data_IF_980979618836
#
_entry.id   IF_980979618836
#
_cell.length_a   1.000
_cell.length_b   1.000
_cell.length_c   1.000
_cell.angle_alpha   90.00
_cell.angle_beta   90.00
_cell.angle_gamma   90.00
#
_symmetry.space_group_name_H-M   'P 1'
#
loop_
_entity.id
_entity.type
_entity.pdbx_description
1 polymer ?
#
# COMPACT_ATOMS: atom_id res chain seq x y z
N UNK A 1 -15.91 -5.34 -7.44
CA UNK A 1 -14.77 -5.86 -7.59
C UNK A 1 -14.30 -6.44 -8.50
N UNK A 2 -13.27 -7.22 -9.67
CA UNK A 2 -12.71 -8.42 -10.30
C UNK A 2 -11.20 -7.83 -9.71
N UNK A 3 -10.67 -9.07 -8.81
CA UNK A 3 -9.29 -9.89 -8.60
C UNK A 3 -10.02 -10.58 -7.18
N UNK A 4 -8.32 -11.12 -7.28
CA UNK A 4 -8.35 -11.91 -6.20
C UNK A 4 -7.99 -11.42 -5.55
N UNK A 5 -8.57 -11.79 -3.72
CA UNK A 5 -8.49 -11.27 -2.56
C UNK A 5 -7.65 -11.87 -1.56
N UNK A 6 -6.71 -12.22 -0.87
CA UNK A 6 -6.37 -12.92 0.05
C UNK A 6 -7.15 -13.64 0.81
N UNK A 7 -7.63 -15.10 0.79
CA UNK A 7 -8.91 -15.33 1.75
C UNK A 7 -8.41 -16.78 2.67
N UNK A 8 -7.27 -17.32 2.37
CA UNK A 8 -6.25 -18.08 3.15
C UNK A 8 -5.87 -17.72 4.36
N UNK A 9 -5.70 -18.36 5.50
CA UNK A 9 -4.63 -18.24 6.37
C UNK A 9 -3.06 -18.21 6.22
N UNK A 10 -3.18 -17.11 6.83
CA UNK A 10 -1.53 -16.61 6.71
C UNK A 10 -0.85 -16.65 8.09
N UNK A 11 0.70 -17.03 8.21
CA UNK A 11 1.47 -16.74 9.36
C UNK A 11 2.32 -15.53 9.17
N UNK A 12 2.55 -15.08 10.25
CA UNK A 12 3.54 -13.95 9.85
C UNK A 12 5.10 -14.15 10.19
N UNK A 13 5.73 -13.52 9.28
CA UNK A 13 7.55 -14.62 9.05
C UNK A 13 8.52 -12.41 8.78
N UNK A 14 9.30 -12.92 10.01
CA UNK A 14 10.15 -11.84 9.89
C UNK A 14 11.57 -11.95 9.73
N UNK A 15 12.21 -11.63 8.58
CA UNK A 15 13.50 -12.28 8.06
C UNK A 15 14.37 -10.80 7.65
N UNK A 16 16.10 -11.22 7.90
CA UNK A 16 16.50 -10.40 7.45
C UNK A 16 17.22 -11.41 6.37
N UNK A 17 17.64 -11.24 5.21
CA UNK A 17 18.30 -11.79 4.01
C UNK A 17 19.25 -11.02 2.89
N UNK A 18 20.02 -11.80 2.12
CA UNK A 18 20.82 -10.85 0.95
C UNK A 18 19.47 -11.14 0.05
N UNK A 19 19.45 -9.89 -0.66
CA UNK A 19 18.26 -9.51 -2.08
C UNK A 19 19.31 -8.62 -2.77
N UNK A 20 20.96 -9.07 -2.94
CA UNK A 20 21.60 -8.05 -3.84
C UNK A 20 21.19 -8.34 -5.23
N UNK A 21 20.49 -9.11 -6.08
CA UNK A 21 20.26 -9.00 -7.02
C UNK A 21 18.75 -8.05 -7.69
N UNK A 22 18.41 -7.58 -6.82
CA UNK A 22 17.37 -6.45 -7.11
C UNK A 22 16.96 -5.49 -5.65
N UNK A 23 17.83 -5.43 -4.69
CA UNK A 23 17.14 -4.64 -3.76
C UNK A 23 17.29 -3.34 -3.54
N UNK A 24 18.79 -3.38 -4.12
CA UNK A 24 19.38 -1.66 -3.84
C UNK A 24 19.53 -1.16 -5.47
N UNK A 25 19.29 0.00 -6.28
CA UNK A 25 19.20 0.07 -7.69
C UNK A 25 18.88 -0.82 -8.62
N UNK A 26 17.80 -1.78 -8.15
CA UNK A 26 17.26 -2.94 -9.06
C UNK A 26 18.74 -3.68 -9.32
N UNK A 27 19.50 -3.70 -8.32
CA UNK A 27 20.83 -5.16 -8.22
C UNK A 27 22.04 -4.59 -8.41
N UNK A 28 22.06 -3.16 -8.50
CA UNK A 28 23.07 -2.58 -9.61
C UNK A 28 24.54 -2.49 -8.25
N UNK A 29 23.59 -2.49 -6.95
CA UNK A 29 25.04 -2.10 -5.40
C UNK A 29 24.40 -3.57 -4.55
N UNK A 30 25.19 -4.41 -4.87
CA UNK A 30 24.96 -6.12 -4.32
C UNK A 30 25.38 -5.64 -2.57
N UNK A 31 25.53 -6.45 -1.73
CA UNK A 31 25.88 -6.70 -0.57
C UNK A 31 26.99 -6.32 -0.15
N UNK A 32 27.87 -5.67 0.66
CA UNK A 32 28.99 -5.71 0.86
C UNK A 32 29.35 -6.40 2.49
N UNK A 33 29.54 -7.71 2.44
CA UNK A 33 29.99 -8.61 3.12
C UNK A 33 30.96 -8.10 4.74
N UNK A 34 32.04 -7.08 3.65
CA UNK A 34 32.81 -6.48 4.79
C UNK A 34 32.25 -5.55 5.64
N UNK A 35 31.13 -5.49 5.67
CA UNK A 35 30.46 -3.95 7.08
C UNK A 35 29.63 -5.30 7.59
N UNK A 36 29.82 -6.63 7.59
CA UNK A 36 29.16 -7.55 8.59
C UNK A 36 29.78 -7.53 9.75
N UNK A 37 28.61 -7.52 11.30
CA UNK A 37 27.32 -8.63 10.79
C UNK A 37 25.69 -7.37 10.26
N UNK A 38 25.01 -7.66 9.58
CA UNK A 38 24.00 -6.81 9.32
C UNK A 38 22.66 -7.57 10.05
N UNK A 39 22.88 -6.49 11.29
CA UNK A 39 21.64 -6.93 12.61
C UNK A 39 20.08 -5.90 12.41
N UNK A 40 19.48 -6.93 12.29
CA UNK A 40 17.86 -5.81 12.47
C UNK A 40 17.02 -6.82 14.18
N UNK A 41 16.63 -5.63 14.74
CA UNK A 41 15.92 -5.61 16.08
C UNK A 41 14.95 -4.91 16.12
N UNK A 42 13.96 -6.12 16.51
CA UNK A 42 12.49 -5.53 16.66
C UNK A 42 11.84 -5.81 18.37
N UNK A 43 11.29 -4.93 18.34
CA UNK A 43 10.35 -4.70 20.25
C UNK A 43 9.16 -4.49 20.06
N UNK A 44 8.42 -4.48 20.93
CA UNK A 44 6.64 -4.42 20.99
C UNK A 44 6.08 -4.94 19.94
N UNK A 45 6.14 -6.24 19.46
CA UNK A 45 5.21 -6.97 18.54
C UNK A 45 4.05 -7.55 19.12
N UNK A 46 2.78 -7.07 18.28
CA UNK A 46 1.69 -6.82 18.60
C UNK A 46 1.09 -8.00 17.85
N UNK A 47 0.30 -9.43 18.18
CA UNK A 47 -0.24 -9.46 17.37
C UNK A 47 -2.04 -9.74 17.71
N UNK A 48 -2.52 -9.32 17.07
CA UNK A 48 -4.06 -8.86 17.12
C UNK A 48 -4.73 -9.47 15.82
N UNK A 49 -5.31 -10.53 16.13
CA UNK A 49 -6.38 -11.51 14.62
C UNK A 49 -6.65 -12.67 15.46
N UNK A 50 -7.68 -12.86 14.03
CA UNK A 50 -8.03 -14.41 14.15
C UNK A 50 -7.09 -15.79 14.37
N UNK A 51 -7.06 -16.45 15.10
CA UNK A 51 -6.33 -17.35 15.18
C UNK A 51 -6.70 -18.89 14.96
N UNK A 52 -6.27 -19.45 13.66
CA UNK A 52 -6.79 -20.28 13.07
C UNK A 52 -6.93 -21.55 13.93
N UNK A 53 -5.60 -21.90 14.59
CA UNK A 53 -5.60 -23.17 15.67
C UNK A 53 -6.70 -23.53 17.02
N UNK A 54 -7.14 -22.21 17.00
CA UNK A 54 -8.17 -21.92 17.98
C UNK A 54 -9.87 -22.90 17.74
N UNK A 55 -9.61 -22.81 16.31
CA UNK A 55 -10.78 -23.48 15.39
C UNK A 55 -10.60 -24.73 15.69
N UNK A 56 -9.57 -25.45 15.67
CA UNK A 56 -9.36 -27.13 15.59
C UNK A 56 -9.58 -27.16 17.18
N UNK A 57 -10.74 -28.18 17.18
CA UNK A 57 -11.41 -29.07 18.07
C UNK A 57 -10.74 -30.33 18.38
N UNK A 58 -9.65 -30.48 19.47
CA UNK A 58 -9.78 -32.03 19.69
C UNK A 58 -9.31 -33.25 18.64
N UNK A 59 -8.39 -33.67 18.02
CA UNK A 59 -8.11 -35.00 17.13
C UNK A 59 -9.20 -35.00 16.71
N UNK A 60 -9.30 -34.51 14.99
CA UNK A 60 -9.93 -35.06 14.12
C UNK A 60 -9.43 -34.56 13.10
N UNK A 61 -8.70 -35.83 12.00
CA UNK A 61 -7.68 -35.55 11.17
C UNK A 61 -8.13 -35.13 10.06
N UNK A 62 -9.89 -34.46 10.06
CA UNK A 62 -10.32 -34.08 8.94
C UNK A 62 -11.24 -32.73 9.04
N UNK A 63 -10.42 -31.92 9.10
CA UNK A 63 -11.12 -30.71 8.79
C UNK A 63 -10.48 -29.48 7.78
N UNK A 64 -11.40 -29.67 7.00
CA UNK A 64 -11.04 -28.73 5.69
C UNK A 64 -11.45 -27.02 6.23
N UNK A 65 -10.91 -26.21 5.27
CA UNK A 65 -10.79 -24.60 5.30
C UNK A 65 -12.22 -23.72 5.77
N UNK A 66 -12.87 -25.12 6.09
CA UNK A 66 -14.36 -24.67 6.01
C UNK A 66 -14.96 -24.54 8.13
N UNK A 67 -14.00 -24.85 8.79
CA UNK A 67 -14.73 -24.63 9.97
C UNK A 67 -13.36 -23.55 10.74
N UNK A 68 -12.57 -22.53 9.86
CA UNK A 68 -12.25 -21.65 10.51
C UNK A 68 -13.20 -20.37 11.09
N UNK A 69 -13.55 -19.98 12.29
CA UNK A 69 -14.33 -19.08 12.79
C UNK A 69 -13.64 -17.79 13.62
N UNK A 70 -13.54 -16.78 12.55
CA UNK A 70 -12.98 -15.54 12.80
C UNK A 70 -14.31 -14.75 12.86
N UNK A 71 -15.59 -15.00 13.00
CA UNK A 71 -16.84 -13.93 12.85
C UNK A 71 -17.07 -12.97 13.51
N UNK A 72 -16.54 -13.20 15.08
CA UNK A 72 -16.35 -12.40 15.77
C UNK A 72 -15.31 -11.13 15.58
N UNK A 73 -14.04 -11.37 15.43
CA UNK A 73 -13.02 -10.70 14.92
C UNK A 73 -13.56 -9.68 13.92
N UNK A 74 -14.13 -10.46 13.02
CA UNK A 74 -14.67 -9.89 11.92
C UNK A 74 -15.77 -8.50 12.11
N UNK A 75 -16.50 -8.92 12.72
CA UNK A 75 -17.58 -7.89 13.66
C UNK A 75 -16.51 -6.95 14.59
N UNK A 76 -15.40 -7.45 15.20
CA UNK A 76 -14.75 -6.04 16.25
C UNK A 76 -13.87 -5.26 14.84
N UNK A 77 -13.30 -6.43 13.46
CA UNK A 77 -12.63 -5.10 12.17
C UNK A 77 -14.03 -4.47 12.03
N UNK A 78 -15.65 -4.48 11.78
CA UNK A 78 -16.02 -3.82 10.90
C UNK A 78 -16.62 -2.59 11.64
N UNK A 79 -16.86 -2.68 12.91
CA UNK A 79 -17.30 -1.68 14.02
C UNK A 79 -16.07 -1.03 14.36
N UNK A 80 -14.92 -1.12 14.30
CA UNK A 80 -13.88 -0.36 14.59
C UNK A 80 -13.26 0.61 14.27
N UNK A 81 -12.60 1.81 14.31
CA UNK A 81 -12.68 3.27 14.15
C UNK A 81 -11.52 3.03 12.54
N UNK A 82 -10.92 2.01 12.30
CA UNK A 82 -10.09 1.85 11.36
C UNK A 82 -10.52 0.94 9.98
N UNK A 83 -11.70 0.64 10.17
CA UNK A 83 -12.44 -0.24 9.22
C UNK A 83 -12.71 0.56 7.96
N UNK A 84 -12.58 2.06 8.00
CA UNK A 84 -13.00 2.30 6.79
C UNK A 84 -11.47 3.75 6.84
N UNK A 85 -11.07 3.79 5.77
CA UNK A 85 -10.43 5.17 5.66
C UNK A 85 -11.31 6.87 6.06
N UNK A 86 -10.61 7.30 6.90
CA UNK A 86 -11.27 8.83 6.84
C UNK A 86 -10.79 9.78 5.43
N UNK A 87 -11.95 10.79 5.65
CA UNK A 87 -11.22 12.15 4.67
C UNK A 87 -9.88 12.39 4.89
N UNK A 88 -9.26 12.56 6.07
CA UNK A 88 -8.05 13.25 6.59
C UNK A 88 -7.07 12.05 6.62
N UNK A 89 -7.20 10.78 6.44
CA UNK A 89 -6.57 9.85 6.51
C UNK A 89 -6.07 9.73 4.39
N UNK A 90 -7.55 9.65 4.21
CA UNK A 90 -6.99 9.56 2.70
C UNK A 90 -6.85 10.95 2.14
N UNK A 91 -6.45 11.99 2.33
CA UNK A 91 -5.62 13.25 2.61
C UNK A 91 -4.35 13.00 2.76
N UNK A 92 -3.93 12.30 3.71
CA UNK A 92 -2.96 12.55 4.51
C UNK A 92 -2.24 11.14 3.35
N UNK A 93 -2.52 9.75 3.01
CA UNK A 93 -2.05 9.14 2.11
C UNK A 93 -1.93 9.65 0.94
N UNK A 94 -2.82 10.67 0.02
CA UNK A 94 -2.10 11.22 -0.95
C UNK A 94 -1.71 12.41 -1.16
N UNK A 95 -1.17 13.05 0.04
CA UNK A 95 -0.07 13.98 0.09
C UNK A 95 1.19 13.17 0.50
N UNK A 96 1.17 11.68 1.20
CA UNK A 96 2.45 10.68 0.73
C UNK A 96 3.01 10.46 -0.33
N UNK A 97 1.94 9.75 -0.74
CA UNK A 97 2.04 9.51 -2.90
C UNK A 97 3.10 10.40 -3.20
N UNK A 98 1.51 11.43 -3.32
CA UNK A 98 2.43 12.83 -3.96
C UNK A 98 3.77 13.22 -3.79
N UNK A 99 4.73 13.05 -2.71
CA UNK A 99 5.76 13.24 -2.43
C UNK A 99 6.97 12.22 -2.09
N UNK A 100 6.72 10.69 -1.63
CA UNK A 100 7.27 9.92 -1.84
C UNK A 100 7.46 8.70 -2.25
N UNK A 101 6.30 8.51 -3.17
CA UNK A 101 5.99 7.28 -4.03
C UNK A 101 7.06 7.47 -5.20
N UNK A 102 7.80 6.45 -5.54
CA UNK A 102 8.72 6.61 -6.78
C UNK A 102 8.58 5.32 -7.53
N UNK A 103 7.54 4.44 -7.58
CA UNK A 103 7.50 3.52 -8.00
C UNK A 103 5.43 3.45 -8.25
N UNK A 104 5.30 2.48 -8.91
CA UNK A 104 3.51 1.92 -8.59
C UNK A 104 3.40 1.38 -9.98
N UNK A 105 3.02 0.16 -9.65
CA UNK A 105 2.71 -1.15 -10.84
C UNK A 105 0.91 -0.46 -11.53
N UNK A 106 0.19 0.37 -11.09
CA UNK A 106 -0.79 0.49 -11.59
C UNK A 106 -0.33 1.67 -12.79
N UNK A 107 0.58 2.03 -12.98
CA UNK A 107 1.21 2.99 -13.76
C UNK A 107 2.62 2.33 -14.65
N UNK A 108 2.24 1.07 -14.42
CA UNK A 108 3.83 0.66 -14.98
C UNK A 108 3.05 -0.19 -16.18
N UNK A 109 2.59 0.21 -17.63
CA UNK A 109 2.10 0.65 -18.92
C UNK A 109 3.23 -0.89 -19.77
N UNK A 110 4.66 -0.66 -19.14
CA UNK A 110 5.41 -1.89 -19.80
C UNK A 110 5.37 -2.75 -18.65
N UNK A 111 4.80 -3.09 -17.93
CA UNK A 111 4.53 -4.32 -16.93
C UNK A 111 3.00 -5.16 -17.68
N UNK A 112 2.15 -4.08 -17.36
CA UNK A 112 1.05 -4.54 -17.81
C UNK A 112 0.52 -3.53 -18.52
N UNK A 113 0.41 -3.91 -19.34
CA UNK A 113 -0.43 -3.46 -20.93
C UNK A 113 -1.94 -2.29 -20.51
N UNK A 114 -2.26 -3.30 -19.98
CA UNK A 114 -3.65 -3.42 -19.17
C UNK A 114 -3.44 -3.19 -17.88
N UNK A 115 -3.94 -2.09 -16.75
CA UNK A 115 -3.88 -1.56 -15.56
C UNK A 115 -4.82 -3.24 -14.95
N UNK A 116 -3.84 -3.72 -14.25
CA UNK A 116 -5.02 -4.78 -13.35
C UNK A 116 -6.46 -3.73 -12.62
N UNK A 117 -7.34 -4.67 -12.27
CA UNK A 117 -8.92 -4.02 -12.29
C UNK A 117 -8.83 -3.38 -10.74
N UNK A 118 -8.27 -3.90 -10.33
CA UNK A 118 -7.77 -2.98 -8.99
C UNK A 118 -7.32 -1.76 -8.86
N UNK A 119 -6.80 -1.27 -9.96
CA UNK A 119 -6.33 -0.09 -10.05
C UNK A 119 -7.32 0.98 -10.13
N UNK A 120 -6.95 1.88 -9.40
CA UNK A 120 -7.54 3.39 -9.34
C UNK A 120 -6.98 4.37 -10.22
N UNK A 121 -6.84 4.59 -11.04
CA UNK A 121 -6.06 5.79 -12.05
C UNK A 121 -6.10 7.37 -11.75
N UNK A 122 -5.52 7.81 -11.17
CA UNK A 122 -5.71 8.75 -10.97
C UNK A 122 -4.52 9.65 -12.01
N UNK A 123 -5.21 10.52 -12.76
CA UNK A 123 -4.49 10.73 -14.51
C UNK A 123 -3.53 11.95 -13.64
N UNK A 124 -3.68 12.82 -12.92
CA UNK A 124 -2.55 13.79 -12.36
C UNK A 124 -1.72 13.29 -11.72
N UNK A 125 -1.77 12.06 -10.99
CA UNK A 125 -0.98 11.29 -10.18
C UNK A 125 0.17 10.35 -11.74
N UNK A 126 -1.06 9.62 -12.51
CA UNK A 126 0.21 9.10 -13.68
C UNK A 126 1.07 9.73 -14.41
N UNK A 127 0.20 11.15 -14.15
CA UNK A 127 1.01 12.22 -15.47
C UNK A 127 2.53 12.23 -14.73
N UNK A 128 3.20 12.07 -13.56
CA UNK A 128 4.08 12.37 -13.09
C UNK A 128 5.01 10.59 -13.04
N UNK A 129 4.70 10.14 -13.47
CA UNK A 129 5.25 8.32 -13.47
C UNK A 129 5.42 8.43 -15.39
N UNK A 130 6.53 7.76 -15.39
CA UNK A 130 7.08 7.35 -16.87
C UNK A 130 6.50 5.47 -16.92
N UNK A 131 6.25 5.52 -18.11
CA UNK A 131 5.12 4.06 -18.71
C UNK A 131 6.16 3.07 -17.47
N UNK A 132 7.48 2.87 -17.45
CA UNK A 132 7.97 1.90 -16.35
C UNK A 132 7.21 1.69 -14.91
N UNK A 133 6.22 2.60 -14.78
CA UNK A 133 5.76 3.08 -13.13
C UNK A 133 6.54 3.78 -12.10
N UNK A 134 8.39 4.48 -13.28
CA UNK A 134 8.72 4.71 -12.22
C UNK A 134 8.23 6.12 -11.87
N UNK A 135 9.18 7.00 -11.03
CA UNK A 135 8.87 8.62 -11.25
C UNK A 135 9.79 9.26 -11.78
N UNK A 136 9.20 9.99 -13.22
CA UNK A 136 10.24 11.29 -13.82
C UNK A 136 10.98 12.28 -12.90
N UNK A 137 12.33 11.69 -13.19
CA UNK A 137 13.24 13.17 -11.96
C UNK A 137 12.83 14.13 -12.31
N UNK A 138 13.14 14.36 -11.35
CA UNK A 138 12.82 15.94 -10.89
C UNK A 138 11.29 16.06 -10.44
N UNK A 139 10.59 15.61 -9.94
CA UNK A 139 9.13 15.06 -9.89
C UNK A 139 8.45 14.89 -8.00
N UNK A 140 9.15 14.65 -7.37
CA UNK A 140 9.35 14.90 -5.78
C UNK A 140 9.33 16.25 -5.02
N UNK A 141 10.23 17.00 -5.39
CA UNK A 141 10.23 17.93 -4.68
C UNK A 141 10.48 19.31 -5.52
N UNK A 142 9.49 19.15 -6.42
CA UNK A 142 9.08 20.68 -7.40
C UNK A 142 7.92 21.13 -6.72
N UNK A 143 8.22 22.16 -5.58
CA UNK A 143 7.65 22.77 -5.16
C UNK A 143 6.11 23.15 -6.09
N UNK A 144 5.35 23.23 -6.03
CA UNK A 144 3.97 24.22 -6.51
C UNK A 144 4.33 25.25 -6.25
N UNK A 145 4.62 26.01 -7.54
CA UNK A 145 5.19 27.59 -7.46
C UNK A 145 3.32 28.00 -7.19
N UNK A 146 3.15 28.34 -6.26
CA UNK A 146 1.56 28.98 -6.15
C UNK A 146 1.72 30.40 -7.17
N UNK A 147 0.53 29.95 -8.62
CA UNK A 147 0.28 30.66 -9.68
C UNK A 147 -0.75 31.32 -8.98
N UNK A 148 -0.57 32.47 -8.09
CA UNK A 148 -1.47 33.78 -7.76
C UNK A 148 -1.88 34.33 -8.69
N UNK A 149 -3.07 32.79 -9.06
CA UNK A 149 -3.91 33.56 -10.16
C UNK A 149 -5.51 34.58 -9.68
N UNK A 150 -4.66 36.03 -9.38
CA UNK A 150 -6.05 37.21 -9.03
C UNK A 150 -6.75 37.10 -10.50
N UNK A 151 -7.72 36.41 -9.90
CA UNK A 151 -9.18 36.56 -10.88
C UNK A 151 -9.92 36.71 -9.90
N UNK A 152 -10.52 38.34 -9.93
CA UNK A 152 -11.79 38.88 -9.13
C UNK A 152 -12.67 37.82 -10.14
N UNK A 153 -13.62 37.63 -9.49
CA UNK A 153 -15.01 37.03 -9.89
C UNK A 153 -16.01 38.45 -9.50
N UNK A 154 -16.43 39.21 -10.72
CA UNK A 154 -17.59 40.23 -9.91
C UNK A 154 -18.53 39.52 -9.34
N UNK A 155 -19.39 39.62 -8.13
CA UNK A 155 -20.71 39.47 -7.69
C UNK A 155 -21.55 39.55 -8.76
N UNK A 156 -22.49 38.52 -9.28
CA UNK A 156 -23.65 38.60 -9.78
C UNK A 156 -24.85 38.82 -8.47
N UNK A 157 -25.68 39.94 -8.44
CA UNK A 157 -26.76 39.85 -7.54
C UNK A 157 -27.93 38.93 -8.05
N UNK A 158 -28.15 38.47 -6.67
CA UNK A 158 -29.23 37.58 -7.16
C UNK A 158 -30.62 38.47 -6.90
N UNK A 159 -31.73 38.31 -8.21
CA UNK A 159 -32.96 39.23 -8.16
C UNK A 159 -33.91 38.54 -8.60
N UNK A 160 -34.98 37.65 -8.38
CA UNK A 160 -36.35 37.43 -8.35
C UNK A 160 -36.15 35.19 -8.86
#
# INVERSE_FOLDING_TARGET
MKGDYPQKPMSLYATIWDASSWATSGGKFGVDYAFSPFVSEFKDVALDGCNVSDSFPNNTNTVGYNYINCSASDQDLMTSDYSTISPKQAAAMRRFRERYMYYSYCYDTVRYAVPPPECVIVTAEKDRFKDTGRLKFGGSHRARKRRKRNRSTPVVSADQ
#
